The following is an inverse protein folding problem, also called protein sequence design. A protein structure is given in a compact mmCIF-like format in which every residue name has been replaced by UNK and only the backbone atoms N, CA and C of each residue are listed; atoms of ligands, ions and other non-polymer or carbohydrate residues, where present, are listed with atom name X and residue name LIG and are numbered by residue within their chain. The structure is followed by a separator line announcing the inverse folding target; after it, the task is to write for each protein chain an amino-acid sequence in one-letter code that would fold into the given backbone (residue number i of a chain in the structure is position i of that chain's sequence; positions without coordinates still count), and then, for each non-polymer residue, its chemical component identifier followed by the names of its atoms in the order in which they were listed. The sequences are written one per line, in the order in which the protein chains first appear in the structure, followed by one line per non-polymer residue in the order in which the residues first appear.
data_IF_630017631866
#
_entry.id   IF_630017631866
#
_cell.length_a   1.000
_cell.length_b   1.000
_cell.length_c   1.000
_cell.angle_alpha   90.00
_cell.angle_beta   90.00
_cell.angle_gamma   90.00
#
_symmetry.space_group_name_H-M   'P 1'
#
loop_
_entity.id
_entity.type
_entity.pdbx_description
1 polymer ?
#
# COMPACT_ATOMS: atom_id res chain seq x y z
N UNK A 1 -19.80 17.12 6.17
CA UNK A 1 -20.70 15.95 5.23
C UNK A 1 -19.33 15.21 5.08
N UNK A 2 -19.54 13.24 5.16
CA UNK A 2 -17.99 13.00 5.58
C UNK A 2 -18.04 12.36 3.89
N UNK A 3 -16.73 12.47 3.43
CA UNK A 3 -16.40 11.82 2.11
C UNK A 3 -15.47 11.02 2.32
N UNK A 4 -15.60 9.65 1.40
CA UNK A 4 -15.32 8.45 1.01
C UNK A 4 -14.40 8.28 0.17
N UNK A 5 -12.96 8.17 0.24
CA UNK A 5 -12.20 7.42 -0.43
C UNK A 5 -11.76 6.48 -0.80
N UNK A 6 -11.85 5.40 -1.12
CA UNK A 6 -11.20 4.06 -1.44
C UNK A 6 -10.27 3.75 -2.22
N UNK A 7 -8.73 3.78 -2.05
CA UNK A 7 -7.60 3.45 -2.10
C UNK A 7 -7.49 1.98 -2.85
N UNK A 8 -7.30 2.05 -4.19
CA UNK A 8 -7.58 -0.20 -4.07
C UNK A 8 -6.20 0.04 -5.62
N UNK A 9 -4.98 -0.72 -4.70
CA UNK A 9 -3.53 -0.38 -5.84
C UNK A 9 -3.36 0.24 -7.23
N UNK A 10 -3.12 1.83 -7.43
CA UNK A 10 -3.21 2.06 -8.28
C UNK A 10 -4.35 2.81 -8.68
N UNK A 11 -5.00 3.27 -7.64
CA UNK A 11 -6.07 4.50 -7.56
C UNK A 11 -5.94 5.89 -7.22
N UNK A 12 -5.61 5.69 -5.88
CA UNK A 12 -5.13 7.39 -5.51
C UNK A 12 -3.45 7.91 -5.50
N UNK A 13 -2.37 7.02 -5.39
CA UNK A 13 -1.17 6.79 -5.57
C UNK A 13 -0.79 5.78 -6.90
N UNK A 14 0.56 6.10 -7.19
CA UNK A 14 1.48 5.26 -8.05
C UNK A 14 2.83 4.81 -7.17
N UNK A 15 2.25 3.48 -6.50
CA UNK A 15 3.52 3.40 -5.67
C UNK A 15 4.32 2.13 -6.83
N UNK A 16 3.87 1.45 -7.95
CA UNK A 16 4.54 0.78 -8.59
C UNK A 16 5.72 0.60 -9.07
N UNK A 17 6.98 2.20 -9.07
CA UNK A 17 8.22 2.56 -8.85
C UNK A 17 8.92 2.21 -7.92
N UNK A 18 8.55 2.09 -6.82
CA UNK A 18 9.50 2.11 -4.71
C UNK A 18 8.59 0.49 -5.17
N UNK A 19 7.64 -0.07 -5.60
CA UNK A 19 7.88 -1.78 -5.43
C UNK A 19 8.51 -2.07 -6.04
N UNK A 20 8.56 -2.05 -7.07
CA UNK A 20 10.05 -2.57 -8.40
C UNK A 20 11.24 -2.57 -7.79
N UNK A 21 11.66 -1.47 -7.42
CA UNK A 21 12.98 -1.30 -6.62
C UNK A 21 12.79 -2.06 -5.58
N UNK A 22 12.62 -2.34 -4.59
CA UNK A 22 12.49 -3.08 -3.33
C UNK A 22 12.43 -4.73 -3.78
N UNK A 23 11.79 -5.00 -4.86
CA UNK A 23 11.71 -6.10 -5.54
C UNK A 23 13.14 -6.80 -5.95
N UNK A 24 13.63 -5.46 -6.68
CA UNK A 24 15.07 -5.58 -7.61
C UNK A 24 15.62 -5.47 -6.46
N UNK A 25 15.92 -4.82 -5.67
CA UNK A 25 17.04 -4.50 -4.51
C UNK A 25 16.97 -6.06 -3.69
N UNK A 26 15.70 -6.41 -2.96
CA UNK A 26 16.16 -7.76 -2.68
C UNK A 26 16.31 -8.52 -3.06
N UNK A 27 16.16 -8.90 -4.72
CA UNK A 27 16.03 -9.74 -5.38
C UNK A 27 17.84 -10.21 -5.91
N UNK A 28 18.45 -9.01 -6.06
CA UNK A 28 19.98 -8.73 -5.73
C UNK A 28 20.67 -9.36 -4.39
N UNK A 29 20.10 -9.21 -3.09
CA UNK A 29 20.31 -9.46 -1.90
C UNK A 29 20.62 -10.89 -2.03
N UNK A 30 19.30 -11.92 -2.55
CA UNK A 30 18.94 -13.06 -2.04
C UNK A 30 19.66 -13.54 -3.57
N UNK A 31 20.22 -13.26 -4.69
CA UNK A 31 21.18 -13.67 -5.84
C UNK A 31 20.35 -14.63 -6.44
N UNK A 32 18.71 -13.72 -7.06
CA UNK A 32 17.69 -13.82 -7.53
C UNK A 32 17.38 -13.04 -8.51
N UNK A 33 16.94 -14.01 -10.14
CA UNK A 33 16.29 -13.13 -11.15
C UNK A 33 15.26 -12.07 -10.95
N UNK A 34 15.34 -10.76 -10.99
CA UNK A 34 14.37 -9.70 -10.38
C UNK A 34 13.53 -10.03 -12.29
N UNK A 35 13.78 -9.91 -13.28
CA UNK A 35 12.85 -9.96 -14.08
C UNK A 35 11.99 -11.00 -14.04
N UNK A 36 12.16 -12.57 -13.39
CA UNK A 36 11.44 -13.61 -13.32
C UNK A 36 10.56 -12.83 -12.70
N UNK A 37 10.80 -12.72 -11.36
CA UNK A 37 9.81 -12.19 -10.22
C UNK A 37 8.96 -10.92 -10.43
N UNK A 38 9.55 -10.02 -10.87
CA UNK A 38 8.37 -9.00 -11.49
C UNK A 38 7.53 -9.28 -12.90
N UNK A 39 8.27 -10.59 -13.05
CA UNK A 39 6.93 -10.89 -14.13
C UNK A 39 5.73 -11.43 -13.72
N UNK A 40 5.75 -12.07 -12.53
CA UNK A 40 4.84 -12.28 -11.61
C UNK A 40 3.70 -11.99 -10.67
N UNK A 41 4.75 -10.89 -10.64
CA UNK A 41 4.64 -9.89 -8.68
C UNK A 41 3.38 -9.32 -9.09
N UNK A 42 3.11 -8.96 -9.81
CA UNK A 42 1.64 -7.90 -10.05
C UNK A 42 0.45 -8.78 -10.30
N UNK A 43 -0.42 -7.96 -9.08
CA UNK A 43 -1.84 -8.39 -8.84
C UNK A 43 -1.84 -9.85 -7.80
N UNK A 44 -0.79 -9.93 -7.06
CA UNK A 44 -0.36 -11.00 -6.16
C UNK A 44 -0.40 -10.50 -4.69
N UNK A 45 -0.16 -11.01 -3.90
CA UNK A 45 -0.01 -10.82 -2.50
C UNK A 45 1.80 -10.96 -2.60
N UNK A 46 2.49 -10.07 -2.02
CA UNK A 46 3.72 -10.16 -1.98
C UNK A 46 4.43 -11.47 -1.48
N UNK A 47 3.79 -12.04 -0.34
CA UNK A 47 3.64 -13.48 0.24
C UNK A 47 3.76 -14.90 -0.59
N UNK A 48 2.72 -14.35 -1.58
CA UNK A 48 2.44 -15.64 -2.20
C UNK A 48 3.53 -15.52 -3.51
N UNK A 49 4.15 -14.65 -3.89
CA UNK A 49 5.14 -14.14 -5.00
C UNK A 49 6.76 -14.85 -4.51
N UNK A 50 6.61 -14.22 -3.15
CA UNK A 50 7.83 -14.84 -2.43
C UNK A 50 8.16 -16.56 -2.29
N UNK A 51 6.94 -17.45 -2.21
CA UNK A 51 6.87 -18.69 -1.95
C UNK A 51 7.46 -19.22 -2.86
N UNK A 52 7.63 -18.90 -4.36
CA UNK A 52 7.58 -19.61 -5.53
C UNK A 52 8.79 -19.65 -5.66
N UNK A 53 10.02 -18.32 -4.99
CA UNK A 53 11.44 -18.14 -5.58
C UNK A 53 12.37 -18.41 -3.67
N UNK A 54 11.94 -18.81 -3.09
CA UNK A 54 12.61 -18.98 -1.65
C UNK A 54 12.08 -20.12 -0.59
N UNK A 55 12.62 -20.92 -0.18
CA UNK A 55 12.18 -21.91 0.96
C UNK A 55 10.83 -21.49 1.76
N UNK A 56 9.72 -22.24 2.23
CA UNK A 56 8.76 -22.19 3.26
C UNK A 56 9.23 -20.99 4.70
N UNK A 57 10.14 -21.42 5.19
CA UNK A 57 10.78 -20.73 6.54
C UNK A 57 11.31 -19.40 6.48
N UNK A 58 11.96 -18.79 4.75
CA UNK A 58 12.47 -17.45 4.09
C UNK A 58 11.11 -16.36 4.29
N UNK A 59 10.05 -17.44 3.64
CA UNK A 59 9.06 -16.37 3.06
C UNK A 59 8.52 -14.72 4.05
N UNK A 60 8.64 -15.43 5.78
CA UNK A 60 8.48 -14.78 6.31
C UNK A 60 9.29 -13.13 6.78
N UNK A 61 10.74 -13.54 6.78
CA UNK A 61 12.17 -13.11 6.64
C UNK A 61 12.06 -12.01 5.30
N UNK A 62 12.18 -12.85 4.61
CA UNK A 62 12.01 -11.89 2.82
C UNK A 62 10.79 -11.19 3.19
N UNK A 63 9.57 -11.16 3.39
CA UNK A 63 8.58 -10.32 3.56
C UNK A 63 8.58 -9.10 4.37
N UNK A 64 9.67 -8.87 5.09
CA UNK A 64 9.93 -7.92 6.54
C UNK A 64 11.05 -7.72 5.45
N UNK A 65 12.23 -7.86 5.22
CA UNK A 65 12.87 -6.98 4.07
C UNK A 65 12.22 -6.16 3.00
N UNK A 66 11.59 -7.50 2.37
CA UNK A 66 10.51 -6.27 0.96
C UNK A 66 9.90 -5.27 1.61
N UNK A 67 8.76 -5.22 2.53
CA UNK A 67 8.69 -4.35 2.81
C UNK A 67 9.34 -3.45 3.61
N UNK A 68 10.22 -3.15 4.15
CA UNK A 68 11.43 -2.50 4.65
C UNK A 68 11.72 -1.60 3.68
N UNK A 69 12.06 -2.40 2.63
CA UNK A 69 12.62 -1.53 1.54
C UNK A 69 11.33 -0.80 0.29
N UNK A 70 10.27 -0.95 0.60
CA UNK A 70 9.19 -0.42 0.44
C UNK A 70 8.58 0.95 0.84
N UNK A 71 8.92 0.67 2.57
CA UNK A 71 8.97 2.00 3.31
C UNK A 71 10.20 2.92 3.38
N UNK A 72 11.24 2.25 3.02
CA UNK A 72 12.13 3.56 3.05
C UNK A 72 12.25 4.34 1.89
N UNK A 73 11.70 4.00 0.24
CA UNK A 73 10.99 4.80 -0.89
C UNK A 73 9.82 5.49 -0.88
N UNK A 74 9.12 5.95 -0.26
CA UNK A 74 8.25 6.60 0.30
C UNK A 74 8.08 7.75 -0.53
N UNK A 75 9.43 8.48 -0.84
CA UNK A 75 9.54 9.76 -1.68
C UNK A 75 8.88 9.63 -3.14
N UNK A 76 8.87 8.03 -3.85
CA UNK A 76 8.64 7.57 -5.00
C UNK A 76 7.38 7.53 -5.19
N UNK A 77 6.68 7.35 -3.92
CA UNK A 77 5.39 6.97 -4.40
C UNK A 77 4.70 8.66 -4.45
N UNK A 78 3.97 8.99 -5.87
CA UNK A 78 3.51 9.83 -6.21
C UNK A 78 1.77 9.58 -6.43
N UNK A 79 1.11 10.81 -6.27
CA UNK A 79 -0.16 10.26 -6.58
C UNK A 79 -0.86 10.56 -8.07
N UNK A 80 -1.46 9.54 -8.49
CA UNK A 80 -1.73 9.71 -9.98
C UNK A 80 -2.28 10.83 -10.04
N UNK A 81 -2.53 10.89 -12.12
CA UNK A 81 -3.68 12.20 -12.27
C UNK A 81 -4.83 12.23 -11.95
N UNK A 82 -5.09 13.09 -11.57
CA UNK A 82 -6.91 13.06 -11.29
C UNK A 82 -6.85 12.78 -9.32
N UNK A 83 -5.82 12.15 -9.00
CA UNK A 83 -5.62 11.57 -7.23
C UNK A 83 -5.42 12.92 -6.98
N UNK A 84 -4.34 13.51 -7.36
CA UNK A 84 -3.88 14.55 -6.68
C UNK A 84 -5.61 15.83 -6.31
N UNK A 85 -5.75 16.17 -7.53
CA UNK A 85 -7.42 16.66 -7.92
C UNK A 85 -8.38 16.29 -6.76
N UNK A 86 -8.82 15.38 -6.50
CA UNK A 86 -10.23 14.29 -5.67
C UNK A 86 -9.03 14.61 -4.07
N UNK A 87 -8.15 14.37 -4.15
CA UNK A 87 -7.09 14.69 -2.82
C UNK A 87 -6.84 16.09 -2.54
N UNK A 88 -6.74 17.28 -3.58
CA UNK A 88 -7.44 18.49 -2.97
C UNK A 88 -8.75 18.36 -2.93
N UNK A 89 -9.27 18.32 -2.39
CA UNK A 89 -10.85 18.48 -1.54
C UNK A 89 -10.84 20.24 -1.98
N UNK A 90 -9.76 20.73 -1.61
CA UNK A 90 -9.74 22.39 -1.95
C UNK A 90 -10.60 23.14 -3.21
N UNK A 91 -10.44 21.92 -4.29
CA UNK A 91 -11.15 22.47 -5.77
C UNK A 91 -12.34 21.64 -5.43
N UNK A 92 -12.79 21.39 -4.88
CA UNK A 92 -14.33 20.46 -4.54
C UNK A 92 -14.63 21.06 -3.44
N UNK A 93 -14.06 21.99 -3.07
CA UNK A 93 -14.15 22.90 -1.37
C UNK A 93 -14.68 22.01 -0.22
N UNK A 94 -14.15 20.71 0.02
CA UNK A 94 -14.11 19.64 1.05
C UNK A 94 -12.47 20.13 1.46
N UNK A 95 -12.53 19.86 2.86
CA UNK A 95 -11.52 19.88 3.64
C UNK A 95 -10.63 18.64 3.37
N UNK A 96 -9.74 17.86 3.58
CA UNK A 96 -9.09 16.47 3.68
C UNK A 96 -9.41 15.99 4.89
N UNK A 97 -9.39 16.73 5.99
CA UNK A 97 -10.19 16.27 7.21
C UNK A 97 -11.20 15.51 7.47
N UNK A 98 -12.02 16.03 6.33
CA UNK A 98 -13.54 15.07 5.97
C UNK A 98 -13.68 14.33 5.37
N UNK A 99 -12.30 14.08 4.41
CA UNK A 99 -11.89 12.72 3.88
C UNK A 99 -11.48 11.22 4.38
N UNK A 100 -12.04 10.20 4.74
CA UNK A 100 -11.49 9.04 5.45
C UNK A 100 -10.57 8.46 4.00
N UNK A 101 -9.67 7.60 3.91
CA UNK A 101 -8.82 6.84 2.81
C UNK A 101 -8.87 5.59 3.85
N UNK A 102 -9.69 4.31 2.90
CA UNK A 102 -9.29 3.13 3.33
C UNK A 102 -8.78 2.18 2.24
N UNK A 103 -7.21 1.54 2.82
CA UNK A 103 -6.29 1.24 2.13
C UNK A 103 -5.34 0.15 2.80
N UNK A 104 -4.91 -0.85 2.45
CA UNK A 104 -4.48 -1.71 2.55
C UNK A 104 -2.92 -2.17 2.74
N UNK A 105 -2.35 -1.38 2.08
CA UNK A 105 -0.87 -1.11 1.60
C UNK A 105 -0.37 0.42 2.66
N UNK A 106 1.09 -0.18 3.42
CA UNK A 106 1.67 1.14 4.11
C UNK A 106 1.57 1.90 3.58
N UNK A 107 2.26 2.24 2.19
CA UNK A 107 2.65 3.38 1.45
C UNK A 107 1.29 4.18 0.97
N UNK A 108 0.32 4.21 0.90
CA UNK A 108 -0.88 4.18 0.59
C UNK A 108 -1.50 5.00 1.88
N UNK A 109 -1.32 4.21 3.05
CA UNK A 109 -1.86 4.94 3.97
C UNK A 109 -1.26 6.41 4.88
N UNK A 110 0.14 6.38 4.52
CA UNK A 110 1.12 7.19 4.62
C UNK A 110 0.83 8.22 3.82
N UNK A 111 0.40 7.65 2.57
CA UNK A 111 0.40 8.91 1.82
C UNK A 111 -1.01 9.46 1.87
N UNK A 112 -2.14 9.04 1.93
CA UNK A 112 -3.45 9.42 2.96
C UNK A 112 -3.03 10.60 4.57
N UNK A 113 -2.59 9.79 5.51
CA UNK A 113 -2.11 10.73 5.97
C UNK A 113 -1.37 12.03 5.68
N UNK A 114 -0.18 11.82 5.13
CA UNK A 114 0.38 13.20 4.45
C UNK A 114 -0.11 13.94 3.89
N UNK A 115 -1.69 13.80 3.09
CA UNK A 115 -2.48 14.72 2.79
C UNK A 115 -3.30 15.38 3.51
N UNK A 116 -3.53 14.86 4.40
CA UNK A 116 -4.73 15.21 6.29
C UNK A 116 -5.61 14.67 6.15
N UNK A 117 -5.88 13.67 5.50
CA UNK A 117 -6.81 12.38 5.51
C UNK A 117 -6.98 11.63 6.60
N UNK A 118 -8.03 11.24 7.29
CA UNK A 118 -8.66 10.36 8.42
C UNK A 118 -7.87 9.40 7.25
N UNK A 119 -7.58 8.08 7.73
CA UNK A 119 -6.93 6.85 7.35
C UNK A 119 -7.31 5.60 7.98
N UNK A 120 -8.06 4.40 7.50
CA UNK A 120 -8.20 3.49 8.07
C UNK A 120 -7.41 2.27 7.36
N UNK A 121 -6.68 1.14 7.89
CA UNK A 121 -5.69 0.25 7.09
C UNK A 121 -7.04 -1.12 7.03
N UNK A 122 -6.45 -1.83 6.43
CA UNK A 122 -7.52 -2.88 6.41
C UNK A 122 -6.71 -4.02 5.85
N UNK A 123 -6.71 -5.08 6.96
CA UNK A 123 -5.55 -6.30 6.98
C UNK A 123 -5.96 -7.19 5.85
N UNK A 124 -5.79 -6.92 4.67
CA UNK A 124 -6.15 -7.92 3.63
C UNK A 124 -5.17 -8.23 2.76
N UNK A 125 -4.19 -7.57 2.93
CA UNK A 125 -2.58 -7.71 2.49
C UNK A 125 -1.71 -7.60 3.68
N UNK A 126 -1.38 -7.34 4.36
CA UNK A 126 -0.44 -6.81 5.74
C UNK A 126 -1.30 -7.65 6.94
N UNK A 127 -0.31 -7.92 7.94
CA UNK A 127 -1.01 -8.47 8.91
C UNK A 127 -1.35 -7.36 10.05
N UNK A 128 -2.28 -7.57 10.96
CA UNK A 128 -2.25 -6.03 11.96
C UNK A 128 -1.02 -5.47 12.55
N UNK A 129 0.01 -6.74 12.96
CA UNK A 129 1.46 -5.88 13.24
C UNK A 129 2.21 -5.03 12.63
N UNK A 130 1.80 -5.57 10.89
CA UNK A 130 2.59 -4.14 10.27
C UNK A 130 2.00 -3.25 9.60
N UNK A 131 0.75 -2.85 10.00
CA UNK A 131 -0.07 -1.63 9.83
C UNK A 131 -0.28 -1.12 11.54
N UNK A 132 0.61 -1.41 12.28
CA UNK A 132 0.91 -0.91 13.55
C UNK A 132 1.04 0.83 13.61
N UNK A 133 -0.34 1.72 14.04
CA UNK A 133 0.23 3.21 14.09
C UNK A 133 -1.43 3.72 13.28
N UNK A 134 -1.68 2.48 12.95
CA UNK A 134 -3.50 2.71 12.26
C UNK A 134 -4.54 2.01 12.78
N UNK A 135 -5.95 2.62 12.92
CA UNK A 135 -7.30 1.85 12.94
C UNK A 135 -7.48 0.50 12.05
N UNK A 136 -7.53 -0.49 12.11
CA UNK A 136 -6.90 -1.64 11.90
C UNK A 136 -8.50 -2.59 11.76
N UNK A 137 -8.94 -2.90 10.38
CA UNK A 137 -10.05 -3.91 10.04
C UNK A 137 -9.86 -4.92 9.58
N UNK A 138 -10.11 -5.96 9.85
CA UNK A 138 -9.95 -7.31 9.20
C UNK A 138 -9.91 -7.43 8.23
N UNK A 139 -11.35 -7.35 7.68
CA UNK A 139 -11.88 -6.91 6.42
C UNK A 139 -12.72 -5.87 6.55
N UNK A 140 -13.42 -5.45 4.71
CA UNK A 140 -14.99 -4.96 4.91
C UNK A 140 -15.70 -5.45 5.12
N UNK A 141 -16.15 -6.72 6.06
CA UNK A 141 -17.48 -7.00 5.87
C UNK A 141 -18.45 -6.22 6.54
N UNK A 142 -17.50 -5.73 8.31
CA UNK A 142 -18.11 -4.72 8.65
C UNK A 142 -18.57 -3.46 8.90
N UNK A 143 -17.79 -2.99 7.48
CA UNK A 143 -18.12 -1.58 6.80
C UNK A 143 -19.43 -1.28 6.48
N UNK A 144 -20.36 -0.05 7.42
CA UNK A 144 -21.29 0.05 6.90
C UNK A 144 -21.44 1.86 6.77
N UNK A 145 -21.40 2.11 5.13
CA UNK A 145 -21.78 3.16 5.33
C UNK A 145 -23.18 3.57 5.67
N UNK A 146 -23.34 4.68 6.28
CA UNK A 146 -24.95 5.18 6.61
C UNK A 146 -25.29 5.96 5.21
N UNK A 147 -26.56 5.86 4.09
CA UNK A 147 -26.78 6.73 3.84
C UNK A 147 -27.78 7.73 4.27
#
# INVERSE_FOLDING_TARGET
MTYWLFDIDGTLVDSTPAVERAWRTWAAEDDLDAAAILQVSHGRRAKDTLADFVAPERVDAAYQRLLSLEMADLDSVVALPGAAELLAARRLGVDPAECLVVEDAPAGLEAGRRAGCRVIAVATSHSPGQLAGYEVLPDLTCLHIPT
#
